data_IF_493643660752
#
_entry.id   IF_493643660752
#
_cell.length_a   1.000
_cell.length_b   1.000
_cell.length_c   1.000
_cell.angle_alpha   90.00
_cell.angle_beta   90.00
_cell.angle_gamma   90.00
#
_symmetry.space_group_name_H-M   'P 1'
#
loop_
_entity.id
_entity.type
_entity.pdbx_description
1 polymer ?
#
# COMPACT_ATOMS: atom_id res chain seq x y z
N UNK A 1 -10.14 -7.23 11.03
CA UNK A 1 -9.50 -6.25 10.53
C UNK A 1 -10.02 -6.34 9.29
N UNK A 2 -10.63 -5.36 8.22
CA UNK A 2 -11.26 -5.62 6.53
C UNK A 2 -9.77 -5.22 5.90
N UNK A 3 -9.54 -5.51 5.37
CA UNK A 3 -7.91 -5.32 4.48
C UNK A 3 -8.32 -5.81 2.52
N UNK A 4 -8.39 -4.35 2.37
CA UNK A 4 -8.23 -4.82 1.10
C UNK A 4 -6.73 -4.36 -0.04
N UNK A 5 -6.45 -5.06 -1.10
CA UNK A 5 -5.46 -4.81 -1.65
C UNK A 5 -5.38 -4.72 -3.29
N UNK A 6 -4.85 -3.69 -3.47
CA UNK A 6 -5.43 -3.13 -4.86
C UNK A 6 -3.91 -3.04 -5.50
N UNK A 7 -3.52 -3.61 -6.98
CA UNK A 7 -2.59 -4.29 -7.77
C UNK A 7 -2.22 -5.62 -7.31
N UNK A 8 -2.95 -6.30 -6.82
CA UNK A 8 -3.14 -7.25 -6.43
C UNK A 8 -2.48 -9.04 -7.18
N UNK A 9 -2.44 -8.29 -8.66
CA UNK A 9 -1.71 -9.08 -9.55
C UNK A 9 0.12 -8.74 -9.54
N UNK A 10 0.06 -7.61 -9.14
CA UNK A 10 1.96 -7.50 -9.10
C UNK A 10 2.57 -8.31 -7.70
N UNK A 11 3.88 -8.84 -8.42
CA UNK A 11 4.48 -9.08 -7.60
C UNK A 11 4.48 -8.86 -5.62
N UNK A 12 4.57 -7.60 -5.72
CA UNK A 12 4.41 -7.21 -3.66
C UNK A 12 2.85 -7.29 -3.44
N UNK A 13 1.61 -7.28 -4.30
CA UNK A 13 0.22 -7.39 -4.31
C UNK A 13 0.26 -8.77 -3.52
N UNK A 14 0.82 -10.03 -4.56
CA UNK A 14 0.57 -11.13 -4.51
C UNK A 14 1.18 -11.28 -3.19
N UNK A 15 2.66 -10.96 -2.95
CA UNK A 15 3.35 -11.55 -1.48
C UNK A 15 2.97 -10.94 -0.38
N UNK A 16 2.27 -9.64 -0.55
CA UNK A 16 1.18 -9.47 1.02
C UNK A 16 0.13 -10.15 0.72
N UNK A 17 -0.93 -10.65 -0.18
CA UNK A 17 -2.11 -11.56 -0.01
C UNK A 17 -1.65 -12.52 0.50
N UNK A 18 -0.21 -13.61 -0.03
CA UNK A 18 -0.35 -14.67 0.99
C UNK A 18 0.52 -14.25 2.43
N UNK A 19 0.68 -12.76 3.08
CA UNK A 19 1.41 -12.62 4.35
C UNK A 19 -0.37 -12.12 5.11
N UNK A 20 -1.58 -12.29 4.16
CA UNK A 20 -2.79 -11.33 5.16
C UNK A 20 -3.44 -12.44 4.89
N UNK A 21 -3.21 -13.21 3.81
CA UNK A 21 -4.08 -15.06 4.22
C UNK A 21 -3.76 -15.43 5.72
N UNK A 22 -2.54 -15.35 6.06
CA UNK A 22 -2.29 -16.32 7.32
C UNK A 22 -2.48 -15.30 8.53
N UNK A 23 -2.74 -13.97 7.82
CA UNK A 23 -2.78 -13.43 9.42
C UNK A 23 -4.46 -13.28 10.73
N UNK A 24 -4.11 -13.91 11.72
CA UNK A 24 -5.00 -14.34 12.56
C UNK A 24 -6.38 -13.16 12.75
N UNK A 25 -5.77 -12.08 12.58
CA UNK A 25 -6.39 -10.37 12.97
C UNK A 25 -7.53 -10.01 11.66
N UNK A 26 -6.91 -10.63 10.39
CA UNK A 26 -7.43 -9.57 9.25
C UNK A 26 -8.34 -10.61 8.09
N UNK A 27 -8.74 -10.28 7.79
CA UNK A 27 -10.08 -10.80 6.66
C UNK A 27 -9.69 -9.88 5.67
N UNK A 28 -9.62 -10.22 4.44
CA UNK A 28 -9.31 -9.94 2.75
C UNK A 28 -10.99 -9.46 2.33
N UNK A 29 -11.55 -7.82 2.73
CA UNK A 29 -12.42 -7.51 1.36
C UNK A 29 -12.51 -7.62 0.25
N UNK A 30 -11.44 -6.68 -0.58
CA UNK A 30 -11.43 -6.67 -1.55
C UNK A 30 -9.71 -6.88 -2.72
N UNK A 31 -9.49 -7.45 -3.39
CA UNK A 31 -8.39 -7.59 -3.97
C UNK A 31 -8.64 -7.04 -5.49
N UNK A 32 -7.61 -6.15 -6.19
CA UNK A 32 -7.98 -5.53 -7.79
C UNK A 32 -6.91 -6.16 -8.29
N UNK A 33 -7.29 -5.79 -9.82
CA UNK A 33 -6.36 -5.89 -10.90
C UNK A 33 -6.79 -5.00 -12.04
N UNK A 34 -6.38 -3.95 -12.75
CA UNK A 34 -6.70 -3.63 -14.09
C UNK A 34 -6.52 -4.53 -14.99
N UNK A 35 -5.66 -5.03 -15.28
CA UNK A 35 -4.96 -6.57 -16.37
C UNK A 35 -6.21 -7.68 -15.78
N UNK A 36 -6.34 -8.08 -15.32
CA UNK A 36 -7.58 -9.12 -15.12
C UNK A 36 -8.34 -8.98 -14.53
N UNK A 37 -9.55 -7.81 -14.36
CA UNK A 37 -10.57 -8.09 -13.38
C UNK A 37 -11.76 -9.25 -14.26
N UNK A 38 -12.60 -9.41 -12.62
CA UNK A 38 -13.30 -10.60 -13.06
C UNK A 38 -12.46 -12.06 -12.91
N UNK A 39 -10.93 -12.55 -13.08
CA UNK A 39 -10.28 -13.31 -12.90
C UNK A 39 -10.37 -13.97 -11.58
N UNK A 40 -9.95 -15.34 -11.52
CA UNK A 40 -9.27 -15.77 -9.99
C UNK A 40 -7.86 -15.23 -9.48
N UNK A 41 -7.33 -15.23 -8.81
CA UNK A 41 -6.28 -14.89 -8.12
C UNK A 41 -5.27 -16.39 -8.43
N UNK A 42 -5.63 -17.36 -8.33
CA UNK A 42 -5.67 -18.52 -8.21
C UNK A 42 -4.53 -18.71 -9.68
N UNK A 43 -5.21 -18.02 -10.51
CA UNK A 43 -5.08 -18.27 -12.36
C UNK A 43 -3.69 -18.04 -12.41
N UNK A 44 -3.04 -17.37 -11.68
CA UNK A 44 -1.70 -16.51 -12.01
C UNK A 44 -1.23 -17.67 -10.81
N UNK A 45 -1.55 -17.18 -9.15
CA UNK A 45 -0.98 -17.63 -8.24
C UNK A 45 -1.61 -19.14 -7.44
N UNK A 46 -1.35 -20.07 -8.19
CA UNK A 46 -2.02 -21.32 -7.99
C UNK A 46 -2.04 -21.44 -6.09
N UNK A 47 -0.86 -20.88 -5.44
CA UNK A 47 -0.49 -21.04 -4.34
C UNK A 47 -1.47 -20.42 -3.02
N UNK A 48 -2.17 -19.41 -3.63
CA UNK A 48 -2.94 -18.83 -2.98
C UNK A 48 -4.83 -18.98 -3.03
N UNK A 49 -4.76 -19.93 -3.86
CA UNK A 49 -5.99 -20.64 -4.65
C UNK A 49 -6.49 -21.11 -3.48
N UNK A 50 -5.93 -22.05 -2.26
CA UNK A 50 -6.73 -22.73 -1.02
C UNK A 50 -7.73 -21.91 -0.16
N UNK A 51 -7.40 -20.18 0.06
CA UNK A 51 -8.07 -19.76 0.96
C UNK A 51 -8.70 -18.06 0.08
N UNK A 52 -8.25 -17.87 -1.10
CA UNK A 52 -8.12 -16.35 -1.39
C UNK A 52 -9.47 -17.07 -2.86
N UNK A 53 -10.70 -16.70 -2.20
CA UNK A 53 -12.05 -17.47 -3.75
C UNK A 53 -12.30 -16.08 -4.25
N UNK A 54 -12.05 -14.68 -3.42
CA UNK A 54 -12.54 -13.34 -4.60
C UNK A 54 -12.12 -13.49 -5.40
N UNK A 55 -12.97 -12.94 -6.71
CA UNK A 55 -12.58 -12.39 -8.32
C UNK A 55 -11.89 -10.71 -8.09
N UNK A 56 -11.17 -10.91 -8.25
CA UNK A 56 -10.32 -9.66 -8.90
C UNK A 56 -11.16 -8.21 -9.19
N UNK A 57 -11.04 -7.39 -8.21
CA UNK A 57 -12.48 -6.18 -8.73
C UNK A 57 -11.66 -4.91 -9.99
N UNK A 58 -12.58 -4.43 -10.05
CA UNK A 58 -11.72 -3.31 -10.74
C UNK A 58 -11.37 -2.16 -9.84
N UNK A 59 -10.73 -0.84 -10.10
CA UNK A 59 -10.56 0.35 -9.85
C UNK A 59 -11.07 1.24 -9.71
N UNK A 60 -12.32 1.09 -10.67
CA UNK A 60 -13.43 1.39 -10.68
C UNK A 60 -14.75 1.67 -9.63
N UNK A 61 -14.57 0.79 -8.48
CA UNK A 61 -15.22 -0.04 -7.59
C UNK A 61 -14.43 1.00 -6.51
N UNK A 62 -13.51 1.92 -6.12
CA UNK A 62 -12.68 2.18 -5.07
C UNK A 62 -13.60 2.80 -3.92
N UNK A 63 -14.09 3.46 -4.07
CA UNK A 63 -15.17 3.93 -3.06
C UNK A 63 -15.89 3.03 -2.00
N UNK A 64 -16.65 1.87 -3.00
CA UNK A 64 -17.04 1.14 -2.64
C UNK A 64 -16.50 -0.30 -1.74
N UNK A 65 -14.78 0.16 -2.12
CA UNK A 65 -13.72 -1.14 -1.71
C UNK A 65 -13.65 0.08 -0.14
N UNK A 66 -13.51 1.11 -0.16
CA UNK A 66 -13.34 1.70 0.91
C UNK A 66 -14.11 1.70 2.02
N UNK A 67 -14.88 1.96 1.53
CA UNK A 67 -16.55 1.67 2.78
C UNK A 67 -16.21 0.49 3.26
N UNK A 68 -15.94 -0.70 2.72
CA UNK A 68 -15.85 -1.94 3.63
C UNK A 68 -14.23 -2.23 3.96
N UNK A 69 -13.86 -1.63 4.08
CA UNK A 69 -12.16 -1.67 4.38
C UNK A 69 -11.75 -0.99 5.17
N UNK A 70 -11.05 -1.29 6.44
CA UNK A 70 -10.75 -0.96 7.38
C UNK A 70 -9.14 -0.45 6.93
N UNK A 71 -8.10 -0.26 6.25
CA UNK A 71 -7.17 -0.48 5.86
C UNK A 71 -7.38 -1.01 4.18
N UNK A 72 -6.38 0.06 3.35
CA UNK A 72 -6.67 -0.35 1.51
C UNK A 72 -5.00 -0.39 1.85
N UNK A 73 -4.27 -1.32 1.15
CA UNK A 73 -2.87 -1.83 0.34
C UNK A 73 -2.48 -0.89 -1.21
N UNK A 74 -1.92 -0.54 -1.00
CA UNK A 74 -1.88 0.07 -2.77
C UNK A 74 -0.42 -0.62 -3.14
N UNK A 75 -0.55 -1.58 -4.34
CA UNK A 75 0.62 -2.16 -4.83
C UNK A 75 0.90 -1.54 -6.21
N UNK A 76 0.95 -0.44 -6.26
CA UNK A 76 0.48 0.07 -7.81
C UNK A 76 2.32 0.40 -8.11
N UNK A 77 2.25 0.79 -9.67
CA UNK A 77 3.83 1.69 -9.76
C UNK A 77 3.45 3.12 -9.44
N UNK A 78 4.35 4.01 -9.00
CA UNK A 78 4.17 4.89 -8.49
C UNK A 78 3.70 5.88 -9.37
N UNK A 79 3.05 6.99 -9.14
CA UNK A 79 2.19 7.98 -9.97
C UNK A 79 0.63 7.20 -9.94
N UNK A 80 0.14 6.53 -9.10
CA UNK A 80 -1.20 5.96 -9.26
C UNK A 80 -1.64 5.83 -7.91
N UNK A 81 -0.78 6.00 -6.58
CA UNK A 81 -1.43 5.88 -5.46
C UNK A 81 -1.68 7.21 -4.83
N UNK A 82 -1.63 8.37 -5.39
CA UNK A 82 -1.50 9.81 -4.93
C UNK A 82 -3.29 9.90 -5.70
N UNK A 83 -3.49 9.08 -6.89
CA UNK A 83 -4.85 9.91 -7.55
C UNK A 83 -5.85 8.80 -6.77
N UNK A 84 -5.40 7.56 -5.96
CA UNK A 84 -6.42 6.92 -5.12
C UNK A 84 -6.22 7.42 -3.80
N UNK A 85 -5.02 8.12 -3.54
CA UNK A 85 -5.62 8.53 -2.12
C UNK A 85 -6.43 10.73 -1.92
N UNK A 86 -6.26 11.07 -3.67
CA UNK A 86 -6.93 11.81 -3.52
C UNK A 86 -8.57 11.43 -3.06
N UNK A 87 -8.89 10.39 -4.13
CA UNK A 87 -10.39 10.08 -4.35
C UNK A 87 -10.68 9.98 -2.72
N UNK A 88 -10.05 8.77 -2.16
CA UNK A 88 -10.41 8.31 -0.61
C UNK A 88 -10.10 9.78 0.63
N UNK A 89 -9.80 10.53 0.05
CA UNK A 89 -9.60 11.74 1.49
C UNK A 89 -10.62 12.15 2.56
N UNK A 90 -11.51 11.75 1.94
CA UNK A 90 -13.53 11.64 2.93
C UNK A 90 -13.60 10.50 3.73
N UNK A 91 -12.74 9.39 2.81
CA UNK A 91 -13.24 8.11 3.78
C UNK A 91 -12.11 7.84 5.11
N UNK A 92 -12.75 7.25 6.14
CA UNK A 92 -12.00 6.90 7.01
C UNK A 92 -11.32 5.80 6.89
N UNK A 93 -11.03 4.85 5.89
CA UNK A 93 -10.48 3.46 5.39
C UNK A 93 -8.89 4.56 5.24
N UNK A 94 -8.09 3.57 6.09
CA UNK A 94 -6.29 3.90 6.14
C UNK A 94 -6.00 3.54 4.83
N UNK A 95 -4.76 4.07 4.62
CA UNK A 95 -4.34 3.97 3.35
C UNK A 95 -2.65 3.55 3.44
N UNK A 96 -2.26 2.91 2.78
CA UNK A 96 -0.74 2.28 2.93
C UNK A 96 -0.10 2.10 1.40
N UNK A 97 0.12 2.90 1.25
CA UNK A 97 1.44 3.05 -0.05
C UNK A 97 2.69 2.43 -0.46
N UNK A 98 2.51 1.30 -0.62
CA UNK A 98 3.75 0.95 -0.83
C UNK A 98 4.53 1.21 -2.48
N UNK A 99 4.04 2.16 -3.01
CA UNK A 99 4.94 3.06 -3.70
C UNK A 99 5.61 3.88 -3.43
N UNK A 100 5.56 4.91 -4.38
CA UNK A 100 6.43 5.88 -4.32
C UNK A 100 6.23 7.60 -3.86
N UNK A 101 4.68 7.22 -3.96
CA UNK A 101 4.14 8.78 -3.85
C UNK A 101 4.04 9.51 -2.88
N UNK A 102 3.97 8.96 -1.77
CA UNK A 102 4.05 9.74 -0.38
C UNK A 102 5.24 9.64 0.34
N UNK A 103 6.50 9.20 -0.20
CA UNK A 103 7.30 8.93 0.35
C UNK A 103 7.77 10.15 0.83
N UNK A 104 8.09 11.49 0.13
CA UNK A 104 8.64 12.83 0.10
C UNK A 104 8.22 14.01 0.86
N UNK A 105 8.20 14.57 1.62
CA UNK A 105 7.93 15.88 2.47
C UNK A 105 7.91 17.16 1.35
N UNK A 106 9.09 17.48 0.30
CA UNK A 106 8.79 18.12 -0.48
C UNK A 106 8.77 17.03 -1.94
N UNK A 107 7.28 17.69 -2.32
CA UNK A 107 6.73 17.03 -3.76
C UNK A 107 7.94 17.65 -5.07
N UNK A 108 8.60 18.56 -4.51
CA UNK A 108 9.24 18.90 -5.69
C UNK A 108 10.62 17.84 -6.28
N UNK A 109 10.72 17.47 -4.90
CA UNK A 109 12.33 16.07 -4.59
C UNK A 109 11.23 14.61 -5.57
N UNK A 110 10.12 14.53 -5.27
CA UNK A 110 9.40 13.64 -5.64
C UNK A 110 9.07 13.66 -7.20
N UNK A 111 8.63 15.15 -7.91
CA UNK A 111 8.38 15.58 -9.29
C UNK A 111 9.90 15.20 -10.03
N UNK A 112 11.03 15.66 -9.12
CA UNK A 112 12.16 15.28 -9.88
C UNK A 112 13.18 14.42 -10.42
N UNK A 113 12.41 13.30 -9.05
CA UNK A 113 13.08 12.07 -9.27
C UNK A 113 12.68 10.78 -9.96
N UNK A 114 11.02 10.91 -9.95
CA UNK A 114 9.85 10.14 -10.60
C UNK A 114 9.37 10.98 -12.24
N UNK A 115 9.52 12.12 -12.02
CA UNK A 115 9.42 12.67 -13.39
C UNK A 115 7.89 12.82 -13.92
N UNK A 116 7.16 12.66 -12.77
CA UNK A 116 5.79 12.57 -13.06
C UNK A 116 4.99 13.94 -11.51
N UNK A 117 4.17 14.88 -12.51
CA UNK A 117 3.69 15.43 -11.49
C UNK A 117 3.01 14.91 -10.39
N UNK A 118 2.91 15.61 -9.06
CA UNK A 118 2.16 15.20 -7.87
C UNK A 118 0.54 15.65 -7.92
N UNK A 119 -0.37 14.34 -8.17
CA UNK A 119 -1.65 15.17 -8.12
C UNK A 119 -2.39 15.17 -6.31
N UNK A 120 -1.82 14.97 -5.83
CA UNK A 120 -2.15 14.91 -4.44
C UNK A 120 -1.51 16.33 -3.44
N UNK A 121 -0.81 17.07 -4.12
CA UNK A 121 0.26 17.83 -3.27
C UNK A 121 0.02 18.39 -1.75
N UNK A 122 -1.09 18.50 -1.21
CA UNK A 122 -1.74 18.57 -0.03
C UNK A 122 -2.10 17.74 0.96
N UNK A 123 -1.93 16.53 0.57
CA UNK A 123 -2.11 15.23 1.80
C UNK A 123 -1.11 15.40 2.08
N UNK A 124 -0.69 14.84 3.66
CA UNK A 124 0.14 14.55 4.56
C UNK A 124 0.59 13.04 4.80
N UNK A 125 1.38 12.38 4.61
CA UNK A 125 1.61 10.58 4.58
C UNK A 125 2.65 10.73 5.90
N UNK A 126 2.60 9.80 6.46
CA UNK A 126 3.61 9.74 7.75
C UNK A 126 4.57 8.09 6.78
N UNK A 127 5.59 8.47 6.83
CA UNK A 127 6.68 7.68 6.52
C UNK A 127 6.70 6.95 7.48
N UNK A 128 6.42 5.36 6.94
CA UNK A 128 6.13 4.31 7.49
C UNK A 128 7.26 3.08 7.68
N UNK A 129 9.01 4.07 8.14
CA UNK A 129 9.42 3.10 9.05
C UNK A 129 9.40 3.08 10.66
N UNK A 130 8.68 1.90 10.74
CA UNK A 130 7.47 1.56 11.97
C UNK A 130 8.57 1.58 13.17
N UNK A 131 10.43 1.13 12.67
CA UNK A 131 11.57 1.51 13.90
C UNK A 131 11.97 2.26 14.60
N UNK A 132 11.20 3.61 13.20
CA UNK A 132 11.88 4.90 13.92
C UNK A 132 10.67 6.25 14.16
N UNK A 133 9.56 5.47 13.21
CA UNK A 133 8.16 6.52 13.54
C UNK A 133 6.98 5.57 14.12
N UNK A 134 7.20 4.64 14.93
CA UNK A 134 5.70 3.68 15.25
C UNK A 134 4.79 4.73 16.03
N UNK A 135 5.33 6.15 16.95
CA UNK A 135 3.85 7.09 17.61
C UNK A 135 3.22 7.47 16.13
N UNK A 136 4.08 7.62 15.23
CA UNK A 136 3.06 8.94 13.85
C UNK A 136 2.13 7.90 12.92
N UNK A 137 2.93 6.31 13.37
CA UNK A 137 2.44 5.09 12.41
C UNK A 137 0.87 4.41 12.81
N UNK A 138 1.04 4.68 14.10
CA UNK A 138 -0.60 4.59 14.60
C UNK A 138 -1.38 5.65 14.49
N UNK A 139 -1.41 6.44 14.23
CA UNK A 139 -2.30 7.68 13.76
C UNK A 139 -2.23 8.23 12.37
N UNK A 140 -1.43 7.67 11.65
CA UNK A 140 -1.77 7.74 10.34
C UNK A 140 -3.06 7.47 9.38
N UNK A 141 -3.51 8.75 8.56
CA UNK A 141 -4.45 8.41 7.92
C UNK A 141 -3.90 7.71 6.23
N UNK A 142 -2.43 7.70 5.86
CA UNK A 142 -1.82 7.69 4.58
C UNK A 142 -0.43 7.31 5.28
N UNK A 143 0.06 5.93 4.94
CA UNK A 143 1.19 5.74 5.58
C UNK A 143 2.10 5.26 4.11
N UNK A 144 3.47 5.90 4.12
CA UNK A 144 4.04 5.51 2.75
C UNK A 144 5.00 4.71 3.24
N UNK A 145 5.17 3.65 3.12
CA UNK A 145 5.76 2.74 3.22
C UNK A 145 6.85 2.66 2.65
N UNK A 146 8.37 2.31 3.09
CA UNK A 146 9.41 2.88 2.99
C UNK A 146 9.78 1.71 1.97
N UNK A 147 11.11 1.88 0.81
CA UNK A 147 11.57 1.73 -0.02
C UNK A 147 12.19 0.48 0.26
N UNK A 148 12.80 -0.94 0.34
CA UNK A 148 13.84 -2.03 0.37
C UNK A 148 15.29 -1.88 1.06
N UNK A 149 15.70 -0.81 -0.05
CA UNK A 149 16.96 -0.33 -0.10
C UNK A 149 16.85 0.91 1.13
N UNK A 150 16.20 1.70 0.81
CA UNK A 150 16.47 2.59 2.54
C UNK A 150 15.94 2.12 3.69
N UNK A 151 14.92 1.07 3.95
CA UNK A 151 14.55 0.71 5.01
C UNK A 151 16.31 -0.35 5.88
N UNK A 152 16.96 -1.06 4.39
CA UNK A 152 17.93 -1.85 4.76
C UNK A 152 18.92 -0.97 5.22
N UNK A 153 19.17 -0.07 4.93
CA UNK A 153 20.17 1.23 5.00
C UNK A 153 20.24 2.01 6.55
N UNK A 154 19.07 2.28 6.69
CA UNK A 154 18.36 2.79 7.98
C UNK A 154 18.75 2.16 9.13
N UNK A 155 18.26 0.55 8.96
CA UNK A 155 18.46 -0.44 9.93
C UNK A 155 19.95 -0.64 10.16
N UNK A 156 20.88 -0.77 9.59
CA UNK A 156 22.03 -1.19 9.23
C UNK A 156 22.92 0.30 10.03
N UNK A 157 22.69 1.44 9.69
CA UNK A 157 23.05 2.92 10.22
C UNK A 157 22.84 2.45 11.68
N UNK A 158 21.43 2.57 12.34
CA UNK A 158 20.86 2.65 13.50
C UNK A 158 21.52 1.58 14.57
N UNK A 159 21.78 0.53 13.95
CA UNK A 159 22.50 -0.69 14.48
C UNK A 159 24.23 -0.13 14.94
N UNK A 160 24.68 0.28 13.73
CA UNK A 160 26.17 0.81 13.99
C UNK A 160 26.23 1.64 15.03
N UNK A 161 25.19 2.82 14.74
CA UNK A 161 25.50 4.27 15.90
C UNK A 161 25.07 3.38 17.55
N UNK A 162 24.52 2.48 17.72
CA UNK A 162 23.84 1.97 19.49
C UNK A 162 24.97 1.22 19.83
N UNK A 163 26.46 0.74 18.91
CA UNK A 163 27.27 0.12 19.53
C UNK A 163 28.33 1.03 19.46
N UNK A 164 28.18 2.39 19.44
CA UNK A 164 29.66 3.35 19.88
C UNK A 164 29.11 4.32 21.27
#
# INVERSE_FOLDING_TARGET
MKASVIGATGFAGAELLRLLDGHPEVELAAITSESSTGENIAAMYPHLSVRIETALGSLQDIEQIADKSDVIFIALPHGHAMKIGRQLKMHDTKIIDLGGDYRFKDIRVFEEWYKVKHEDPETKAVYGLTELYRGQVKDAKILANPGCYTTLSHKHASISLKNF
#
